data_IF_705084109262
#
_entry.id   IF_705084109262
#
_cell.length_a   1.000
_cell.length_b   1.000
_cell.length_c   1.000
_cell.angle_alpha   90.00
_cell.angle_beta   90.00
_cell.angle_gamma   90.00
#
_symmetry.space_group_name_H-M   'P 1'
#
loop_
_entity.id
_entity.type
_entity.pdbx_description
1 polymer ?
#
# COMPACT_ATOMS: atom_id res chain seq x y z
N UNK A 1 -3.15 -2.30 -16.97
CA UNK A 1 -2.14 -1.59 -16.36
C UNK A 1 -1.18 -3.24 -15.75
N UNK A 2 -0.21 -3.27 -16.05
CA UNK A 2 0.43 -4.83 -15.75
C UNK A 2 0.50 -4.65 -14.20
N UNK A 3 -0.32 -5.25 -13.46
CA UNK A 3 0.03 -4.90 -12.15
C UNK A 3 1.08 -5.63 -11.37
N UNK A 4 1.52 -6.75 -12.07
CA UNK A 4 2.36 -7.61 -11.63
C UNK A 4 3.89 -7.11 -11.81
N UNK A 5 3.88 -5.80 -12.64
CA UNK A 5 5.15 -4.93 -12.36
C UNK A 5 4.71 -3.68 -11.41
N UNK A 6 4.43 -3.72 -10.55
CA UNK A 6 4.39 -2.82 -9.93
C UNK A 6 5.13 -2.83 -8.29
N UNK A 7 5.87 -2.28 -8.08
CA UNK A 7 6.30 -1.86 -6.90
C UNK A 7 5.91 -0.57 -6.10
N UNK A 8 5.90 -0.72 -4.95
CA UNK A 8 5.15 0.35 -3.99
C UNK A 8 6.48 0.63 -2.74
N UNK A 9 6.73 1.99 -2.96
CA UNK A 9 7.92 2.04 -2.17
C UNK A 9 7.70 3.80 -1.48
N UNK A 10 6.76 3.88 -1.54
CA UNK A 10 6.59 5.68 -1.40
C UNK A 10 4.68 5.19 -0.93
N UNK A 11 4.78 6.19 -0.18
CA UNK A 11 3.21 6.87 0.33
C UNK A 11 2.81 7.06 -1.21
N UNK A 12 3.07 8.30 -1.62
CA UNK A 12 2.08 8.58 -2.98
C UNK A 12 1.89 7.46 -3.91
N UNK A 13 2.51 6.66 -4.17
CA UNK A 13 2.28 5.30 -4.96
C UNK A 13 1.32 4.87 -4.71
N UNK A 14 0.92 4.38 -3.41
CA UNK A 14 -0.04 3.66 -2.62
C UNK A 14 -1.46 4.55 -2.92
N UNK A 15 -1.23 5.69 -2.55
CA UNK A 15 -2.81 6.75 -2.60
C UNK A 15 -3.28 6.69 -4.05
N UNK A 16 -1.96 6.60 -4.98
CA UNK A 16 -2.75 7.01 -6.42
C UNK A 16 -2.99 5.53 -7.33
N UNK A 17 -2.55 4.03 -6.21
CA UNK A 17 -2.89 3.08 -6.78
C UNK A 17 -4.69 3.16 -5.81
N UNK A 18 -4.65 3.47 -4.99
CA UNK A 18 -5.78 3.33 -4.19
C UNK A 18 -6.75 4.35 -4.85
N UNK A 19 -6.87 5.17 -5.26
CA UNK A 19 -6.88 6.04 -6.25
C UNK A 19 -7.78 5.72 -7.42
N UNK A 20 -6.98 4.93 -8.43
CA UNK A 20 -7.11 4.77 -9.94
C UNK A 20 -8.62 3.06 -8.86
N UNK A 21 -8.00 2.49 -7.99
CA UNK A 21 -8.36 1.31 -8.23
C UNK A 21 -9.57 1.07 -6.98
N UNK A 22 -9.73 2.45 -6.12
CA UNK A 22 -10.72 2.45 -5.28
C UNK A 22 -10.61 1.84 -3.51
N UNK A 23 -9.94 0.49 -3.89
CA UNK A 23 -9.37 0.03 -2.49
C UNK A 23 -8.60 -1.21 -2.91
N UNK A 24 -7.38 -1.10 -1.91
CA UNK A 24 -6.47 -1.88 -1.65
C UNK A 24 -6.15 -3.07 -0.66
N UNK A 25 -6.45 -4.03 -0.25
CA UNK A 25 -6.29 -5.10 0.62
C UNK A 25 -4.52 -4.82 1.06
N UNK A 26 -4.42 -4.84 2.72
CA UNK A 26 -3.35 -4.91 3.20
C UNK A 26 -2.55 -6.27 3.06
N UNK A 27 -3.13 -7.10 3.47
CA UNK A 27 -2.56 -8.84 3.37
C UNK A 27 -2.75 -9.16 1.74
N UNK A 28 -1.71 -10.41 1.21
CA UNK A 28 -2.12 -11.03 0.43
C UNK A 28 -3.91 -12.21 0.47
N UNK A 29 -4.10 -12.01 -0.50
CA UNK A 29 -5.25 -13.11 -0.65
C UNK A 29 -5.50 -13.79 -1.80
N UNK A 30 -6.36 -14.49 -2.43
CA UNK A 30 -6.86 -15.29 -3.47
C UNK A 30 -6.80 -14.55 -4.43
N UNK A 31 -6.61 -13.12 -4.91
CA UNK A 31 -6.47 -12.28 -5.83
C UNK A 31 -4.67 -12.26 -6.23
N UNK A 32 -4.31 -12.89 -6.75
CA UNK A 32 -2.69 -12.38 -7.28
C UNK A 32 -2.51 -11.27 -7.61
N UNK A 33 -1.74 -10.59 -6.92
CA UNK A 33 -0.85 -9.26 -7.60
C UNK A 33 -2.34 -7.97 -7.06
N UNK A 34 -2.60 -8.51 -6.07
CA UNK A 34 -3.89 -7.78 -5.36
C UNK A 34 -3.79 -7.18 -4.04
N UNK A 35 -2.67 -7.24 -3.28
CA UNK A 35 -2.55 -6.78 -2.12
C UNK A 35 -1.38 -6.00 -1.98
N UNK A 36 -1.23 -5.00 -1.00
CA UNK A 36 -0.08 -4.14 -0.86
C UNK A 36 1.21 -5.13 -0.11
N UNK A 37 0.64 -6.17 0.41
CA UNK A 37 2.30 -7.54 0.73
C UNK A 37 2.65 -7.69 -0.28
N UNK A 38 2.08 -8.32 -1.57
CA UNK A 38 2.50 -8.32 -2.95
C UNK A 38 3.31 -7.74 -3.83
N UNK A 39 3.01 -6.42 -3.58
CA UNK A 39 3.61 -5.28 -4.12
C UNK A 39 4.60 -4.21 -3.69
N UNK A 40 4.73 -4.42 -2.15
CA UNK A 40 6.12 -3.77 -1.46
C UNK A 40 7.14 -4.63 -0.87
N UNK A 41 8.54 -4.12 -1.21
CA UNK A 41 9.31 -4.83 -0.44
C UNK A 41 9.17 -5.42 1.34
N UNK A 42 9.51 -6.61 1.81
CA UNK A 42 9.29 -7.28 2.30
C UNK A 42 9.88 -6.06 3.91
N UNK A 43 11.26 -5.48 3.97
CA UNK A 43 11.44 -4.94 4.43
C UNK A 43 10.87 -3.68 5.09
N UNK A 44 9.99 -2.97 3.46
CA UNK A 44 9.25 -1.65 4.17
C UNK A 44 8.07 -2.06 5.05
N UNK A 45 7.39 -2.92 4.58
CA UNK A 45 6.03 -3.28 4.93
C UNK A 45 5.49 -3.06 6.12
N UNK A 46 6.26 -2.91 7.16
CA UNK A 46 6.63 -2.52 8.56
C UNK A 46 7.03 -1.60 8.99
N UNK A 47 8.57 -0.98 7.78
CA UNK A 47 9.50 -0.38 8.80
C UNK A 47 10.33 -0.93 9.89
N UNK A 48 11.09 -0.73 9.83
CA UNK A 48 12.59 -0.56 10.74
C UNK A 48 12.68 0.00 11.76
N UNK A 49 12.45 1.54 11.14
CA UNK A 49 11.99 2.86 11.72
C UNK A 49 11.06 3.14 11.41
N UNK A 50 10.44 3.71 12.70
CA UNK A 50 8.72 3.40 13.00
C UNK A 50 7.80 4.69 12.22
N UNK A 51 8.37 5.40 11.38
CA UNK A 51 8.04 6.61 10.55
C UNK A 51 7.52 5.99 8.97
N UNK A 52 8.31 4.74 8.47
CA UNK A 52 8.25 4.14 7.04
C UNK A 52 7.58 2.89 6.99
N UNK A 53 6.80 3.07 5.26
CA UNK A 53 6.27 1.80 5.37
C UNK A 53 4.98 2.15 5.21
N UNK A 54 4.37 0.95 4.39
CA UNK A 54 2.62 0.91 4.15
C UNK A 54 1.99 1.07 5.71
N UNK A 55 2.15 -0.31 6.33
CA UNK A 55 1.33 0.03 7.91
C UNK A 55 1.72 1.29 8.34
N UNK A 56 2.67 2.28 8.51
CA UNK A 56 3.07 3.16 9.12
C UNK A 56 1.87 4.19 8.44
N UNK A 57 2.17 4.11 7.22
CA UNK A 57 1.27 5.35 6.04
C UNK A 57 -0.72 5.59 5.80
N UNK A 58 -0.84 4.18 7.34
CA UNK A 58 -2.36 4.65 7.24
C UNK A 58 -2.77 5.56 8.03
N UNK A 59 -2.02 6.07 8.78
CA UNK A 59 -2.10 7.16 9.49
C UNK A 59 -2.25 8.31 8.80
N UNK A 60 -0.97 8.58 8.55
CA UNK A 60 -1.19 10.05 7.43
C UNK A 60 -1.86 9.91 6.46
N UNK A 61 -2.37 8.63 5.58
CA UNK A 61 -3.02 8.69 4.64
C UNK A 61 -4.55 9.37 5.08
N UNK A 62 -5.35 8.30 6.53
CA UNK A 62 -6.50 8.61 6.46
C UNK A 62 -6.61 9.84 7.48
N UNK A 63 -5.55 10.87 7.97
CA UNK A 63 -6.04 11.72 8.16
C UNK A 63 -6.24 13.07 7.07
N UNK A 64 -5.89 12.42 5.85
CA UNK A 64 -6.37 13.66 4.94
C UNK A 64 -7.55 13.11 4.57
N UNK A 65 -8.47 12.32 4.98
CA UNK A 65 -10.10 11.74 4.79
C UNK A 65 -9.83 11.44 3.26
N UNK A 66 -8.94 11.22 2.58
CA UNK A 66 -8.89 11.05 1.25
C UNK A 66 -9.19 9.63 0.90
N UNK A 67 -8.48 8.89 1.42
CA UNK A 67 -8.52 7.14 1.30
C UNK A 67 -8.08 6.47 2.61
N UNK A 68 -8.67 5.06 2.77
CA UNK A 68 -7.97 4.28 4.00
C UNK A 68 -8.09 3.04 3.34
N UNK A 69 -7.16 1.83 3.82
CA UNK A 69 -6.69 0.61 2.70
C UNK A 69 -6.61 -0.04 4.54
N UNK A 70 -6.59 -1.47 4.29
CA UNK A 70 -6.72 -2.78 5.13
C UNK A 70 -6.97 -4.03 4.71
#
# INVERSE_FOLDING_TARGET
>A
MDRFSIIIEKQSQLESIIKQLGFMPFFKNTIEGFSIEEMTPPELLFGDDMENGPWQWKGPIISNWQSAYG
#
